data_IF_598192265736
#
_entry.id   IF_598192265736
#
_cell.length_a   1.000
_cell.length_b   1.000
_cell.length_c   1.000
_cell.angle_alpha   90.00
_cell.angle_beta   90.00
_cell.angle_gamma   90.00
#
_symmetry.space_group_name_H-M   'P 1'
#
loop_
_entity.id
_entity.type
_entity.pdbx_description
1 polymer ?
#
# COMPACT_ATOMS: atom_id res chain seq x y z
N UNK A 1 -26.31 -17.29 62.80
CA UNK A 1 -26.00 -15.47 63.32
C UNK A 1 -27.64 -15.15 63.39
N UNK A 2 -28.13 -15.18 64.20
CA UNK A 2 -29.43 -14.79 63.89
C UNK A 2 -29.87 -13.40 64.48
N UNK A 3 -30.57 -12.17 64.04
CA UNK A 3 -31.26 -10.86 64.35
C UNK A 3 -31.42 -10.78 66.24
N UNK A 4 -31.18 -9.34 66.19
CA UNK A 4 -32.32 -8.51 66.39
C UNK A 4 -31.36 -7.89 67.64
N UNK A 5 -32.35 -5.72 67.47
CA UNK A 5 -32.39 -5.29 68.27
C UNK A 5 -32.60 -3.87 67.79
N UNK A 6 -34.02 -3.32 68.16
CA UNK A 6 -34.21 -1.70 67.63
C UNK A 6 -33.77 -1.18 68.91
N UNK A 7 -35.04 0.58 68.45
CA UNK A 7 -35.31 1.27 68.80
C UNK A 7 -34.62 2.63 68.97
N UNK A 8 -35.23 3.86 68.70
CA UNK A 8 -36.38 4.10 68.84
C UNK A 8 -36.28 5.93 68.98
N UNK A 9 -37.28 6.73 68.09
CA UNK A 9 -38.12 8.15 68.69
C UNK A 9 -38.38 9.16 67.41
N UNK A 10 -39.33 8.97 66.66
CA UNK A 10 -40.44 9.69 66.58
C UNK A 10 -40.47 11.22 66.99
N UNK A 11 -41.55 12.46 66.67
CA UNK A 11 -42.44 12.13 65.67
C UNK A 11 -42.81 13.98 65.17
N UNK A 12 -43.65 14.44 64.53
CA UNK A 12 -45.39 14.24 64.11
C UNK A 12 -46.03 14.93 63.23
N UNK A 13 -46.92 14.06 62.58
CA UNK A 13 -48.22 15.22 62.32
C UNK A 13 -47.89 16.11 60.85
N UNK A 14 -48.79 16.61 60.17
CA UNK A 14 -50.40 16.21 60.11
C UNK A 14 -50.73 16.68 58.38
N UNK A 15 -51.77 15.88 58.05
CA UNK A 15 -53.03 16.11 56.68
C UNK A 15 -54.31 16.53 57.36
N UNK A 16 -55.44 17.20 56.43
CA UNK A 16 -56.05 16.59 55.01
C UNK A 16 -56.53 17.26 53.98
N UNK A 17 -57.18 16.64 52.76
CA UNK A 17 -58.17 17.30 52.51
C UNK A 17 -58.41 18.02 51.24
N UNK A 18 -59.23 18.86 50.04
CA UNK A 18 -59.71 17.69 49.07
C UNK A 18 -59.78 18.69 48.31
N UNK A 19 -60.26 17.42 46.65
CA UNK A 19 -60.70 18.12 45.20
C UNK A 19 -60.97 19.23 44.78
N UNK A 20 -60.64 19.84 43.81
CA UNK A 20 -61.23 20.04 42.53
C UNK A 20 -60.51 19.82 40.99
N UNK A 21 -61.51 20.13 40.15
CA UNK A 21 -60.74 20.07 38.75
C UNK A 21 -61.62 20.72 37.55
N UNK A 22 -61.82 21.17 36.26
CA UNK A 22 -60.59 21.62 35.54
C UNK A 22 -60.59 22.58 35.08
N UNK A 23 -59.65 23.54 34.23
CA UNK A 23 -60.03 24.23 32.83
C UNK A 23 -59.20 24.06 32.16
N UNK A 24 -59.66 24.45 30.88
CA UNK A 24 -58.57 24.16 29.39
C UNK A 24 -57.88 25.30 28.91
N UNK A 25 -57.46 25.00 27.57
CA UNK A 25 -56.41 24.94 27.06
C UNK A 25 -55.53 26.18 26.47
N UNK A 26 -54.49 26.93 27.20
CA UNK A 26 -53.83 28.06 26.54
C UNK A 26 -52.63 27.43 25.73
N UNK A 27 -52.76 27.58 23.78
CA UNK A 27 -51.99 27.41 22.88
C UNK A 27 -50.37 28.40 22.56
N UNK A 28 -49.16 27.58 23.43
CA UNK A 28 -47.84 28.82 23.16
C UNK A 28 -47.60 27.83 22.09
N UNK A 29 -47.52 29.40 20.98
CA UNK A 29 -46.75 29.14 19.74
C UNK A 29 -45.28 29.18 20.41
N UNK A 30 -44.80 27.46 19.82
CA UNK A 30 -43.07 27.77 19.35
C UNK A 30 -42.82 28.16 18.43
N UNK A 31 -42.41 29.16 18.17
CA UNK A 31 -41.10 29.81 17.41
C UNK A 31 -40.42 28.98 16.98
N UNK A 32 -40.30 28.16 15.31
CA UNK A 32 -39.46 28.11 14.87
C UNK A 32 -38.04 28.45 14.69
N UNK A 33 -37.33 28.00 15.19
CA UNK A 33 -35.82 28.45 15.49
C UNK A 33 -35.38 28.00 13.86
N UNK A 34 -34.75 28.78 13.13
CA UNK A 34 -34.08 28.36 11.68
C UNK A 34 -32.62 27.39 12.38
N UNK A 35 -32.92 25.92 12.03
CA UNK A 35 -31.64 25.67 11.91
C UNK A 35 -30.45 25.96 11.19
N UNK A 36 -29.96 26.57 11.28
CA UNK A 36 -28.67 26.86 10.16
C UNK A 36 -27.85 25.54 9.82
N UNK A 37 -28.07 25.06 8.77
CA UNK A 37 -27.25 24.27 8.10
C UNK A 37 -26.20 23.98 8.62
N UNK A 38 -25.55 23.33 9.62
CA UNK A 38 -24.43 23.34 9.89
C UNK A 38 -23.28 22.83 8.95
N UNK A 39 -22.26 23.58 8.59
CA UNK A 39 -21.18 23.18 8.01
C UNK A 39 -20.53 21.70 7.68
N UNK A 40 -21.49 20.91 6.79
CA UNK A 40 -20.47 19.84 6.45
C UNK A 40 -18.85 20.12 6.55
N UNK A 41 -18.15 19.30 7.55
CA UNK A 41 -17.14 19.58 7.92
C UNK A 41 -16.69 18.44 6.74
N UNK A 42 -16.18 18.95 6.08
CA UNK A 42 -15.57 18.47 4.66
C UNK A 42 -14.40 18.02 4.96
N UNK A 43 -14.18 16.17 5.35
CA UNK A 43 -12.80 15.52 5.66
C UNK A 43 -11.88 16.15 4.82
N UNK A 44 -10.71 16.75 4.95
CA UNK A 44 -9.44 17.42 5.13
C UNK A 44 -8.98 16.40 3.74
N UNK A 45 -8.52 17.28 2.24
CA UNK A 45 -7.59 16.50 1.70
C UNK A 45 -6.39 16.20 1.77
N UNK A 46 -6.35 14.75 1.10
CA UNK A 46 -4.88 14.32 1.43
C UNK A 46 -3.93 15.67 0.74
N UNK A 47 -2.63 16.41 1.44
CA UNK A 47 -1.89 17.90 1.18
C UNK A 47 -0.24 17.02 1.22
N UNK A 48 0.04 17.46 0.17
CA UNK A 48 2.32 16.93 0.24
C UNK A 48 2.31 18.12 1.60
N UNK A 49 2.80 17.54 2.49
CA UNK A 49 3.84 17.90 3.61
C UNK A 49 5.33 18.33 3.36
N UNK A 50 5.55 17.75 2.52
CA UNK A 50 7.00 17.93 2.30
C UNK A 50 7.76 17.00 1.33
N UNK A 51 8.83 17.49 0.95
CA UNK A 51 9.25 17.12 -0.95
C UNK A 51 11.01 17.01 -0.17
N UNK A 52 11.41 15.30 -0.26
CA UNK A 52 12.44 14.81 0.47
C UNK A 52 13.21 15.07 -0.71
N UNK A 53 14.67 15.47 -1.38
CA UNK A 53 15.09 15.12 -2.55
C UNK A 53 16.41 13.82 -2.38
N UNK A 54 16.13 13.29 -3.27
CA UNK A 54 16.91 11.49 -3.33
C UNK A 54 17.59 11.49 -4.59
N UNK A 55 18.17 10.38 -4.87
CA UNK A 55 18.83 10.21 -6.40
C UNK A 55 18.17 10.45 -7.51
N UNK A 56 18.56 10.69 -9.00
CA UNK A 56 18.23 10.43 -9.70
C UNK A 56 17.47 9.14 -10.11
N UNK A 57 15.76 10.03 -11.12
CA UNK A 57 14.87 8.74 -11.00
C UNK A 57 14.57 7.60 -10.37
N UNK A 58 14.25 8.52 -9.17
CA UNK A 58 13.65 7.31 -8.13
C UNK A 58 12.29 6.27 -8.19
N UNK A 59 12.52 5.19 -8.25
CA UNK A 59 11.12 4.18 -8.32
C UNK A 59 10.57 3.40 -7.87
N UNK A 60 10.71 3.27 -6.53
CA UNK A 60 10.70 2.85 -5.55
C UNK A 60 10.77 3.29 -4.04
N UNK A 61 9.91 3.25 -3.40
CA UNK A 61 10.16 3.68 -1.64
C UNK A 61 9.67 2.57 -1.28
N UNK A 62 10.13 2.05 -0.25
CA UNK A 62 9.79 0.74 0.76
C UNK A 62 10.21 1.25 2.41
N UNK A 63 9.44 1.47 3.18
CA UNK A 63 9.94 1.03 4.86
C UNK A 63 10.24 -0.37 4.77
N UNK A 64 11.76 0.20 5.81
CA UNK A 64 12.34 -1.14 6.91
C UNK A 64 10.70 -1.18 7.32
N UNK A 65 10.96 -2.91 8.33
CA UNK A 65 9.99 -3.17 9.37
C UNK A 65 10.37 -2.26 10.49
N UNK A 66 9.25 -2.11 10.93
CA UNK A 66 9.19 -1.01 12.11
C UNK A 66 9.18 0.54 11.59
N UNK A 67 9.56 1.10 10.39
CA UNK A 67 8.75 1.99 9.63
C UNK A 67 9.75 3.37 10.16
N UNK A 68 10.93 3.00 10.80
CA UNK A 68 11.73 4.37 11.23
C UNK A 68 12.83 5.06 9.94
N UNK A 69 12.93 3.92 9.59
CA UNK A 69 13.79 4.00 7.67
C UNK A 69 13.12 3.76 6.51
N UNK A 70 12.94 4.85 5.43
CA UNK A 70 12.52 4.28 4.12
C UNK A 70 13.87 4.12 3.30
N UNK A 71 13.72 2.82 2.49
CA UNK A 71 14.83 3.01 0.82
C UNK A 71 14.18 3.39 -0.32
N UNK A 72 14.89 4.22 -1.02
CA UNK A 72 14.66 4.56 -2.03
C UNK A 72 15.79 4.17 -3.50
N UNK A 73 15.00 3.07 -4.33
CA UNK A 73 15.77 2.78 -5.45
C UNK A 73 15.94 4.14 -6.35
N UNK A 74 17.31 4.63 -6.43
CA UNK A 74 17.32 5.73 -7.67
C UNK A 74 17.99 4.94 -8.69
N UNK A 75 17.14 4.88 -9.85
CA UNK A 75 17.76 3.99 -10.73
C UNK A 75 18.67 4.78 -11.61
N UNK A 76 18.00 6.08 -12.14
CA UNK A 76 19.42 7.01 -13.00
C UNK A 76 20.82 7.33 -11.82
N UNK A 77 20.87 7.06 -10.99
CA UNK A 77 21.94 7.11 -10.13
C UNK A 77 22.85 6.19 -9.24
N UNK A 78 22.47 5.03 -9.77
CA UNK A 78 22.70 3.09 -9.37
C UNK A 78 23.51 3.53 -7.82
N UNK A 79 21.97 3.86 -6.94
CA UNK A 79 22.02 4.13 -5.37
C UNK A 79 20.76 3.35 -4.49
N UNK A 80 20.95 3.77 -3.72
CA UNK A 80 19.81 3.53 -2.82
C UNK A 80 20.00 4.32 -1.61
N UNK A 81 18.84 5.55 -1.53
CA UNK A 81 18.69 6.65 -0.38
C UNK A 81 18.26 5.72 0.57
N UNK A 82 18.52 5.80 1.66
CA UNK A 82 18.24 5.65 3.06
C UNK A 82 17.30 7.10 3.85
N UNK A 83 15.86 7.26 3.80
CA UNK A 83 15.43 8.27 4.37
C UNK A 83 15.12 7.88 5.90
N UNK A 84 15.45 8.57 6.71
CA UNK A 84 14.92 9.03 8.26
C UNK A 84 13.49 9.55 8.28
N UNK A 85 12.91 8.86 8.90
CA UNK A 85 11.14 9.20 8.46
C UNK A 85 10.50 10.18 9.33
N UNK A 86 11.26 10.27 10.78
CA UNK A 86 10.61 11.05 11.76
C UNK A 86 11.30 12.79 11.15
N UNK A 87 12.81 12.57 11.03
CA UNK A 87 13.41 14.13 10.41
C UNK A 87 13.04 14.12 8.38
N UNK A 88 12.35 13.51 8.16
CA UNK A 88 12.24 13.03 6.71
C UNK A 88 13.37 13.46 5.98
N UNK A 89 14.48 13.20 6.08
CA UNK A 89 16.30 13.42 5.34
C UNK A 89 16.66 12.62 4.82
N UNK A 90 17.78 12.26 4.11
CA UNK A 90 18.27 11.03 3.56
C UNK A 90 19.45 11.28 4.25
N UNK A 91 19.69 9.82 5.14
CA UNK A 91 20.66 9.91 6.27
C UNK A 91 21.81 8.84 5.72
N UNK A 92 21.38 8.14 4.30
CA UNK A 92 22.95 7.69 3.90
C UNK A 92 22.65 7.29 1.90
N UNK A 93 23.65 7.09 1.61
CA UNK A 93 23.07 6.59 -0.04
C UNK A 93 24.05 5.33 0.04
N UNK A 94 23.80 4.44 -0.51
CA UNK A 94 24.54 2.87 -0.96
C UNK A 94 24.29 2.73 -2.43
N UNK A 95 25.90 2.93 -3.31
CA UNK A 95 26.00 2.42 -4.16
C UNK A 95 25.21 0.65 -4.41
N UNK A 96 24.48 0.74 -5.51
CA UNK A 96 24.41 -0.95 -5.94
C UNK A 96 24.52 -1.00 -7.31
N UNK A 97 24.13 -2.02 -7.73
CA UNK A 97 23.85 -2.65 -9.38
C UNK A 97 23.56 -1.18 -10.25
N UNK A 98 23.54 -1.76 -11.77
CA UNK A 98 22.72 -0.73 -12.53
C UNK A 98 21.10 -0.73 -12.60
N UNK A 99 20.83 0.35 -12.66
CA UNK A 99 19.35 0.94 -12.61
C UNK A 99 18.91 0.34 -11.95
N UNK A 100 18.50 0.29 -10.69
CA UNK A 100 17.99 -0.24 -8.91
C UNK A 100 16.81 0.02 -9.19
N UNK A 101 15.67 -1.07 -9.77
CA UNK A 101 14.02 -0.55 -9.18
C UNK A 101 13.67 -1.04 -8.08
N UNK A 102 13.13 -2.47 -8.06
CA UNK A 102 11.84 -2.83 -6.81
C UNK A 102 13.13 -3.11 -5.34
N UNK A 103 12.12 -2.93 -4.04
CA UNK A 103 13.25 -2.43 -3.37
C UNK A 103 12.48 -4.00 -2.29
N UNK A 104 12.93 -4.91 -1.05
CA UNK A 104 12.28 -5.75 -0.29
C UNK A 104 13.05 -5.82 0.64
N UNK A 105 12.45 -5.93 1.66
CA UNK A 105 13.16 -6.64 2.89
C UNK A 105 12.98 -7.53 3.48
N UNK A 106 13.97 -8.58 3.77
CA UNK A 106 13.81 -9.92 5.04
C UNK A 106 12.96 -9.33 6.21
N UNK A 107 12.21 -10.45 6.80
CA UNK A 107 11.00 -9.89 7.52
C UNK A 107 11.68 -9.11 8.85
N UNK A 108 12.80 -9.71 8.94
CA UNK A 108 13.62 -8.77 10.67
C UNK A 108 14.29 -7.39 9.77
N UNK A 109 14.43 -7.04 8.28
CA UNK A 109 14.58 -5.99 8.07
C UNK A 109 16.51 -5.46 8.16
N UNK A 110 16.91 -6.77 8.03
CA UNK A 110 18.32 -7.40 8.84
C UNK A 110 18.83 -6.87 6.82
N UNK A 111 18.20 -7.60 6.12
CA UNK A 111 18.54 -7.12 4.59
C UNK A 111 17.90 -6.34 3.63
N UNK A 112 18.47 -6.24 2.69
CA UNK A 112 17.50 -5.53 1.82
C UNK A 112 17.89 -6.04 0.31
N UNK A 113 16.39 -6.29 -0.35
CA UNK A 113 17.00 -6.79 -1.69
C UNK A 113 16.30 -5.91 -2.83
N UNK A 114 17.74 -5.77 -3.66
CA UNK A 114 17.03 -4.89 -4.66
C UNK A 114 17.45 -5.42 -6.55
N UNK A 115 16.52 -4.95 -6.73
CA UNK A 115 16.36 -5.58 -8.17
C UNK A 115 17.12 -4.76 -9.08
N UNK A 116 18.52 -4.96 -9.62
CA UNK A 116 18.89 -3.88 -10.34
C UNK A 116 18.90 -4.45 -12.11
N UNK A 117 18.19 -3.70 -12.82
CA UNK A 117 17.52 -4.06 -14.19
C UNK A 117 18.79 -4.25 -15.05
N UNK A 118 19.65 -3.18 -14.97
CA UNK A 118 20.51 -3.31 -16.30
C UNK A 118 21.75 -4.08 -16.14
N UNK A 119 22.17 -4.71 -14.89
CA UNK A 119 23.31 -5.12 -14.16
C UNK A 119 22.63 -6.85 -14.29
N UNK A 120 20.94 -7.37 -14.46
CA UNK A 120 21.08 -8.35 -14.67
C UNK A 120 21.20 -8.80 -12.92
N UNK A 121 21.02 -8.61 -12.16
CA UNK A 121 21.08 -8.88 -10.25
C UNK A 121 20.57 -8.26 -9.53
N UNK A 122 20.17 -9.43 -8.40
CA UNK A 122 19.87 -8.37 -6.90
C UNK A 122 20.96 -7.95 -6.02
N UNK A 123 21.31 -7.06 -5.84
CA UNK A 123 22.37 -6.27 -4.61
C UNK A 123 21.33 -7.04 -3.32
N UNK A 124 22.20 -7.43 -2.31
CA UNK A 124 21.45 -7.34 -1.01
C UNK A 124 22.36 -6.86 -0.12
N UNK A 125 22.10 -6.02 0.33
CA UNK A 125 21.96 -4.79 1.62
C UNK A 125 22.32 -5.16 3.31
N UNK A 126 23.21 -4.98 3.50
CA UNK A 126 22.86 -4.80 4.84
C UNK A 126 22.39 -3.89 5.68
N UNK A 127 21.50 -4.03 6.27
CA UNK A 127 20.84 -2.35 6.56
C UNK A 127 21.10 -1.88 7.55
N UNK A 128 22.02 -2.67 8.32
CA UNK A 128 22.68 -1.68 9.91
C UNK A 128 24.23 -1.24 9.57
N UNK A 129 25.06 -2.20 8.83
CA UNK A 129 25.93 -1.48 7.85
C UNK A 129 25.62 -0.86 6.92
N UNK A 130 24.95 -0.62 6.45
CA UNK A 130 24.12 -0.13 5.23
C UNK A 130 25.49 -0.06 3.78
N UNK A 131 25.82 -1.12 3.49
CA UNK A 131 26.52 -1.37 2.36
C UNK A 131 25.43 -2.86 2.03
N UNK A 132 26.07 -3.31 0.50
CA UNK A 132 25.77 -4.30 -0.17
C UNK A 132 27.33 -5.26 0.32
N UNK A 133 26.53 -6.35 0.76
CA UNK A 133 27.18 -7.24 1.18
C UNK A 133 27.39 -8.80 0.17
N UNK A 134 26.20 -8.93 -0.70
CA UNK A 134 26.22 -9.91 -1.69
C UNK A 134 25.85 -9.66 -3.13
N UNK A 135 25.46 -9.67 -4.34
CA UNK A 135 25.22 -9.72 -5.26
C UNK A 135 24.66 -10.88 -5.79
N UNK A 136 23.50 -11.49 -6.21
CA UNK A 136 22.67 -12.26 -7.18
C UNK A 136 22.38 -13.03 -7.92
N UNK A 137 23.31 -13.16 -8.83
CA UNK A 137 22.32 -12.93 -10.78
C UNK A 137 21.22 -13.63 -10.29
N UNK A 138 20.35 -13.28 -11.24
CA UNK A 138 18.97 -13.37 -11.47
C UNK A 138 18.90 -13.76 -13.10
N UNK A 139 17.89 -13.18 -13.82
CA UNK A 139 17.72 -13.27 -15.03
C UNK A 139 17.48 -11.94 -15.75
N UNK A 140 17.02 -11.75 -16.82
CA UNK A 140 17.76 -10.38 -17.73
C UNK A 140 16.58 -9.50 -17.37
N UNK A 141 17.16 -8.31 -17.23
CA UNK A 141 16.16 -7.18 -16.93
C UNK A 141 15.53 -7.52 -15.70
N UNK A 142 15.38 -7.93 -14.40
CA UNK A 142 15.22 -7.61 -12.97
C UNK A 142 14.59 -6.45 -12.84
N UNK A 143 13.10 -6.16 -12.48
CA UNK A 143 12.65 -5.33 -12.29
C UNK A 143 11.64 -5.60 -11.07
N UNK A 144 11.31 -6.17 -10.73
CA UNK A 144 10.65 -6.58 -8.84
C UNK A 144 10.97 -7.62 -8.38
N UNK A 145 11.21 -6.95 -6.95
CA UNK A 145 11.34 -7.67 -5.79
C UNK A 145 10.28 -7.88 -5.04
N UNK A 146 9.87 -9.06 -4.27
CA UNK A 146 8.62 -9.44 -3.63
C UNK A 146 9.06 -10.51 -2.54
N UNK A 147 8.78 -10.11 -0.69
CA UNK A 147 9.44 -10.95 -0.25
C UNK A 147 7.54 -11.93 -0.17
N UNK A 148 8.30 -13.25 0.22
CA UNK A 148 7.07 -13.93 0.45
C UNK A 148 6.94 -13.98 1.82
N UNK A 149 5.51 -14.34 2.46
CA UNK A 149 5.09 -13.45 3.89
C UNK A 149 5.57 -14.85 4.71
N UNK A 150 6.20 -16.10 4.70
CA UNK A 150 6.93 -16.53 5.28
C UNK A 150 8.39 -16.30 5.42
N UNK A 151 9.28 -15.01 5.00
CA UNK A 151 10.31 -14.84 4.59
C UNK A 151 11.58 -15.62 4.52
N UNK A 152 11.05 -16.60 4.09
CA UNK A 152 11.98 -17.32 3.48
C UNK A 152 12.62 -17.57 1.52
N UNK A 153 11.53 -16.77 1.40
CA UNK A 153 11.88 -16.71 -0.21
C UNK A 153 11.60 -15.14 -0.71
N UNK A 154 12.53 -14.88 -1.26
CA UNK A 154 12.01 -13.19 -2.16
C UNK A 154 11.90 -13.84 -3.86
N UNK A 155 10.89 -13.65 -4.61
CA UNK A 155 10.36 -13.51 -5.53
C UNK A 155 10.79 -12.51 -6.69
N UNK A 156 11.74 -12.80 -7.63
CA UNK A 156 12.03 -11.44 -8.45
C UNK A 156 11.99 -11.48 -9.88
N UNK A 157 10.72 -10.61 -10.64
CA UNK A 157 10.33 -10.62 -11.77
C UNK A 157 11.51 -10.23 -12.44
N UNK A 158 11.59 -10.69 -13.64
CA UNK A 158 12.83 -10.73 -14.62
C UNK A 158 11.75 -9.75 -16.24
N UNK A 159 12.23 -9.33 -16.50
CA UNK A 159 10.96 -8.24 -17.72
C UNK A 159 11.77 -9.30 -18.79
N UNK A 160 13.06 -9.00 -19.37
CA UNK A 160 13.60 -9.51 -20.16
C UNK A 160 13.23 -10.87 -20.52
N UNK A 161 13.61 -11.94 -19.13
CA UNK A 161 13.19 -13.34 -18.92
C UNK A 161 12.29 -14.13 -19.38
N UNK A 162 10.71 -12.92 -18.93
CA UNK A 162 9.59 -13.67 -19.15
C UNK A 162 9.17 -14.60 -18.00
N UNK A 163 9.66 -14.20 -16.91
CA UNK A 163 10.27 -15.06 -15.72
C UNK A 163 10.26 -14.39 -14.45
N UNK A 164 9.75 -15.42 -13.62
CA UNK A 164 10.14 -14.89 -12.00
C UNK A 164 11.72 -15.85 -11.00
N UNK A 165 12.21 -15.25 -10.76
CA UNK A 165 13.68 -16.29 -9.94
C UNK A 165 12.95 -16.10 -8.46
N UNK A 166 13.28 -17.30 -8.22
CA UNK A 166 13.01 -17.08 -6.47
C UNK A 166 14.16 -17.82 -5.77
N UNK A 167 14.70 -16.40 -4.83
CA UNK A 167 15.78 -16.62 -4.15
C UNK A 167 15.33 -17.15 -2.73
N UNK A 168 16.43 -18.13 -1.88
CA UNK A 168 16.31 -18.31 -0.87
C UNK A 168 17.11 -17.68 0.15
N UNK A 169 16.28 -16.87 0.88
CA UNK A 169 17.00 -15.59 1.57
C UNK A 169 18.14 -15.83 2.67
N UNK A 170 18.04 -17.34 3.42
CA UNK A 170 18.84 -17.35 4.34
C UNK A 170 20.14 -17.75 3.71
N UNK A 171 20.03 -18.65 2.53
CA UNK A 171 21.59 -19.11 1.65
C UNK A 171 21.90 -17.67 0.49
N UNK A 172 21.23 -16.71 0.13
CA UNK A 172 20.96 -16.20 -0.27
C UNK A 172 21.45 -16.41 -1.65
N UNK A 173 20.46 -17.53 -2.75
CA UNK A 173 20.88 -18.52 -3.58
C UNK A 173 19.51 -18.41 -4.74
N UNK A 174 20.11 -18.69 -5.63
CA UNK A 174 18.64 -18.77 -6.18
C UNK A 174 18.05 -20.28 -6.56
N UNK A 175 16.99 -20.52 -5.81
CA UNK A 175 17.00 -22.20 -6.07
C UNK A 175 15.79 -22.27 -7.35
N UNK A 176 14.98 -21.57 -8.12
CA UNK A 176 14.22 -21.97 -9.20
C UNK A 176 13.81 -20.70 -9.78
N UNK A 177 13.37 -20.96 -11.01
CA UNK A 177 12.98 -19.97 -11.99
C UNK A 177 11.53 -20.57 -12.55
N UNK A 178 10.38 -19.86 -12.67
CA UNK A 178 9.44 -19.64 -12.34
C UNK A 178 8.52 -19.10 -14.19
N UNK A 179 8.50 -20.00 -15.54
CA UNK A 179 8.03 -19.55 -16.44
C UNK A 179 6.60 -18.45 -15.78
N UNK A 180 6.20 -17.28 -16.77
CA UNK A 180 5.49 -16.78 -16.55
C UNK A 180 5.09 -15.77 -18.00
N UNK A 181 4.22 -14.84 -18.28
CA UNK A 181 3.87 -14.13 -19.43
C UNK A 181 5.40 -13.38 -19.43
N UNK A 182 4.71 -12.67 -21.02
CA UNK A 182 5.87 -11.65 -21.21
C UNK A 182 6.18 -10.45 -20.34
N UNK A 183 7.45 -10.18 -19.89
CA UNK A 183 7.65 -8.50 -19.40
C UNK A 183 7.05 -8.62 -17.97
N UNK A 184 6.87 -9.39 -17.13
CA UNK A 184 6.79 -9.51 -15.88
C UNK A 184 6.93 -8.31 -14.83
N UNK A 185 6.39 -7.65 -14.09
CA UNK A 185 6.19 -6.62 -13.52
C UNK A 185 6.11 -6.87 -12.12
N UNK A 186 5.07 -6.26 -11.60
CA UNK A 186 4.71 -6.18 -9.87
C UNK A 186 4.65 -7.53 -9.48
N UNK A 187 4.81 -7.88 -8.51
CA UNK A 187 4.51 -9.40 -7.84
C UNK A 187 4.20 -8.82 -6.23
N UNK A 188 2.61 -9.65 -5.84
CA UNK A 188 2.27 -10.28 -4.70
C UNK A 188 1.74 -11.02 -4.26
N UNK A 189 1.70 -11.20 -3.25
CA UNK A 189 1.36 -12.30 -2.32
C UNK A 189 0.38 -12.42 -1.94
N UNK A 190 -0.64 -13.12 -1.59
CA UNK A 190 -2.03 -13.51 -0.75
C UNK A 190 -0.87 -13.83 0.88
N UNK A 191 -1.63 -12.99 1.75
CA UNK A 191 -1.49 -12.87 2.97
C UNK A 191 -0.77 -14.40 3.55
N UNK A 192 -1.68 -15.35 3.37
CA UNK A 192 -1.13 -16.76 3.76
C UNK A 192 -0.53 -17.05 2.96
N UNK A 193 0.05 -16.43 2.17
CA UNK A 193 1.88 -16.83 1.00
C UNK A 193 1.34 -18.07 0.51
N UNK A 194 0.11 -18.95 -0.22
CA UNK A 194 -0.01 -19.76 -1.03
C UNK A 194 -0.40 -19.11 -2.50
N UNK A 195 -0.34 -18.28 -2.88
CA UNK A 195 -0.45 -17.87 -3.96
C UNK A 195 0.41 -16.26 -4.38
N UNK A 196 0.60 -16.20 -5.47
CA UNK A 196 1.18 -15.23 -5.98
C UNK A 196 1.07 -14.56 -7.08
N UNK A 197 0.91 -13.34 -7.34
CA UNK A 197 0.07 -12.38 -8.67
C UNK A 197 1.53 -12.07 -9.58
N UNK A 198 1.32 -12.27 -10.81
CA UNK A 198 2.31 -11.31 -11.47
C UNK A 198 1.40 -10.76 -12.44
N UNK A 199 2.25 -9.47 -12.71
CA UNK A 199 1.54 -8.78 -13.92
C UNK A 199 2.51 -8.52 -15.25
N UNK A 200 2.09 -9.48 -16.32
CA UNK A 200 2.80 -9.34 -17.22
C UNK A 200 2.34 -8.56 -18.77
N UNK A 201 3.33 -7.70 -18.24
CA UNK A 201 2.71 -6.09 -19.45
C UNK A 201 2.24 -6.44 -20.76
N UNK A 202 3.44 -7.02 -21.39
CA UNK A 202 3.39 -7.31 -22.70
C UNK A 202 2.66 -8.36 -23.04
N UNK A 203 1.84 -8.97 -22.25
CA UNK A 203 0.94 -10.32 -22.50
C UNK A 203 -0.88 -9.64 -22.25
N UNK A 204 -0.67 -8.44 -21.32
CA UNK A 204 -2.19 -7.76 -20.96
C UNK A 204 -2.90 -9.16 -19.85
N UNK A 205 -2.05 -9.68 -19.22
CA UNK A 205 -2.57 -10.73 -18.07
C UNK A 205 -1.81 -11.20 -16.53
N UNK A 206 -2.69 -11.57 -15.67
CA UNK A 206 -1.52 -11.92 -14.68
C UNK A 206 -1.66 -13.35 -14.57
N UNK A 207 -0.58 -13.48 -14.15
CA UNK A 207 0.12 -15.07 -13.62
C UNK A 207 -0.20 -15.48 -12.47
N UNK A 208 -1.12 -16.62 -12.28
CA UNK A 208 -1.05 -16.83 -10.68
C UNK A 208 -0.35 -18.23 -10.79
N UNK A 209 0.66 -18.06 -9.60
CA UNK A 209 1.57 -19.11 -9.26
C UNK A 209 1.27 -19.68 -7.83
N UNK A 210 1.19 -21.11 -7.60
CA UNK A 210 1.39 -21.93 -5.95
C UNK A 210 2.38 -21.78 -6.14
N UNK A 211 2.58 -21.20 -5.13
CA UNK A 211 3.82 -21.08 -4.38
C UNK A 211 4.93 -22.06 -4.00
N UNK A 212 4.11 -23.21 -3.45
CA UNK A 212 4.62 -24.47 -2.75
C UNK A 212 5.01 -25.47 -4.27
N UNK A 213 4.58 -25.79 -4.86
CA UNK A 213 4.76 -26.30 -6.44
C UNK A 213 5.74 -25.58 -7.31
N UNK A 214 5.70 -24.33 -6.92
CA UNK A 214 6.64 -23.16 -8.13
C UNK A 214 5.95 -23.19 -9.86
N UNK A 215 5.16 -23.32 -9.63
CA UNK A 215 4.10 -23.44 -11.21
C UNK A 215 3.24 -22.21 -10.94
N UNK A 216 2.57 -22.06 -11.96
CA UNK A 216 1.35 -21.39 -12.62
C UNK A 216 0.80 -22.14 -12.64
N UNK A 217 -0.50 -21.43 -11.73
CA UNK A 217 -1.98 -22.81 -11.93
C UNK A 217 -3.05 -21.98 -12.46
N UNK A 218 -3.01 -20.74 -12.87
CA UNK A 218 -4.03 -19.46 -13.88
C UNK A 218 -3.25 -18.47 -14.71
N UNK A 219 -4.07 -18.08 -15.43
CA UNK A 219 -3.16 -16.82 -16.09
C UNK A 219 -4.83 -15.66 -16.78
N UNK A 220 -5.03 -15.10 -16.43
CA UNK A 220 -6.10 -14.23 -16.18
C UNK A 220 -5.99 -12.44 -17.25
N UNK A 221 -6.64 -12.18 -18.04
CA UNK A 221 -6.60 -11.79 -18.69
C UNK A 221 -7.10 -10.51 -18.35
N UNK A 222 -6.31 -8.98 -18.32
CA UNK A 222 -6.64 -8.03 -17.92
C UNK A 222 -6.49 -6.82 -19.11
N UNK A 223 -6.62 -5.79 -18.29
CA UNK A 223 -6.49 -4.42 -19.38
C UNK A 223 -5.19 -4.16 -19.75
N UNK A 224 -4.74 -3.36 -20.57
CA UNK A 224 -3.56 -3.23 -21.45
C UNK A 224 -2.34 -2.55 -20.28
N UNK A 225 -1.04 -3.46 -20.51
CA UNK A 225 0.12 -2.94 -20.32
C UNK A 225 -0.11 -3.10 -18.57
N UNK A 226 -0.79 -4.26 -18.27
CA UNK A 226 -0.62 -4.20 -16.26
C UNK A 226 0.77 -3.93 -15.62
N UNK A 227 1.07 -3.40 -14.39
CA UNK A 227 2.00 -3.10 -14.14
C UNK A 227 2.13 -3.79 -12.21
N UNK A 228 1.32 -2.71 -11.40
CA UNK A 228 1.33 -2.99 -10.19
C UNK A 228 0.26 -4.15 -9.82
N UNK A 229 0.80 -4.51 -8.54
CA UNK A 229 -0.32 -5.56 -7.86
C UNK A 229 -0.54 -5.68 -6.96
N UNK A 230 -1.45 -5.78 -6.30
CA UNK A 230 -1.98 -5.29 -4.86
C UNK A 230 -3.33 -6.45 -4.02
N UNK A 231 -3.21 -7.49 -3.29
CA UNK A 231 -3.70 -8.33 -2.74
C UNK A 231 -4.43 -7.83 -1.95
N UNK A 232 -5.56 -7.72 -1.51
CA UNK A 232 -6.21 -7.11 0.16
C UNK A 232 -5.97 -8.01 1.02
N UNK A 233 -5.84 -8.00 2.65
CA UNK A 233 -5.52 -8.71 3.48
C UNK A 233 -6.56 -9.42 3.88
N UNK A 234 -7.74 -9.87 3.65
CA UNK A 234 -8.44 -10.89 3.32
C UNK A 234 -7.88 -12.18 2.44
N UNK A 235 -7.63 -11.50 1.40
CA UNK A 235 -6.77 -12.57 0.14
C UNK A 235 -8.14 -12.52 -0.54
N UNK A 236 -9.14 -11.90 -0.37
CA UNK A 236 -10.24 -12.06 -1.58
C UNK A 236 -10.37 -11.22 -2.55
N UNK A 237 -9.66 -10.04 -2.80
CA UNK A 237 -9.15 -9.21 -3.81
C UNK A 237 -7.87 -8.98 -4.24
N UNK A 238 -7.72 -8.90 -5.55
CA UNK A 238 -6.93 -8.33 -5.94
C UNK A 238 -6.88 -7.17 -7.09
N UNK A 239 -5.84 -6.02 -7.37
CA UNK A 239 -5.94 -4.92 -7.54
C UNK A 239 -5.02 -4.63 -8.81
N UNK A 240 -4.75 -4.67 -9.75
CA UNK A 240 -4.17 -4.46 -11.20
C UNK A 240 -4.10 -3.18 -12.11
N UNK A 241 -2.95 -2.61 -12.06
CA UNK A 241 -2.79 -1.20 -12.63
C UNK A 241 -2.49 -1.79 -13.81
N UNK A 242 -3.41 -1.11 -14.70
CA UNK A 242 -3.07 -0.73 -16.44
C UNK A 242 -2.82 0.23 -16.91
N UNK A 243 -1.49 0.32 -17.28
CA UNK A 243 -1.22 1.88 -17.27
C UNK A 243 -1.83 2.67 -18.50
N UNK A 244 -2.23 1.60 -19.73
CA UNK A 244 -2.36 2.16 -21.19
C UNK A 244 -3.47 2.56 -20.99
N UNK A 245 -4.12 1.92 -20.39
CA UNK A 245 -5.90 2.14 -20.00
C UNK A 245 -6.36 2.79 -19.22
N UNK A 246 -5.60 3.57 -18.57
CA UNK A 246 -6.03 4.46 -17.02
C UNK A 246 -6.66 3.79 -16.02
N UNK A 247 -6.90 2.33 -16.27
CA UNK A 247 -7.66 1.66 -15.13
C UNK A 247 -6.82 1.01 -14.03
N UNK A 248 -7.82 0.06 -13.29
CA UNK A 248 -7.26 -0.54 -12.34
C UNK A 248 -8.51 -2.04 -12.53
N UNK A 249 -8.11 -2.70 -12.84
CA UNK A 249 -8.79 -4.32 -13.14
C UNK A 249 -8.87 -4.66 -11.49
N UNK A 250 -9.95 -4.89 -11.11
CA UNK A 250 -10.47 -5.85 -9.59
C UNK A 250 -10.77 -7.01 -9.97
N UNK A 251 -9.98 -8.68 -9.59
CA UNK A 251 -10.23 -9.69 -9.96
C UNK A 251 -10.41 -10.34 -8.22
N UNK A 252 -11.10 -11.21 -8.50
CA UNK A 252 -11.81 -12.18 -7.11
C UNK A 252 -11.03 -13.18 -7.20
N UNK A 253 -10.26 -13.19 -6.63
CA UNK A 253 -8.98 -14.08 -5.87
C UNK A 253 -9.31 -15.98 -5.74
N UNK A 254 -10.35 -15.89 -5.82
CA UNK A 254 -11.30 -17.55 -5.33
C UNK A 254 -11.50 -18.01 -7.01
N UNK A 255 -11.88 -17.10 -8.01
CA UNK A 255 -13.02 -17.62 -9.37
C UNK A 255 -11.57 -17.38 -10.19
N UNK A 256 -10.44 -16.10 -9.68
CA UNK A 256 -9.78 -15.96 -10.75
C UNK A 256 -10.45 -14.96 -11.79
N UNK A 257 -11.50 -14.40 -11.88
CA UNK A 257 -11.88 -13.09 -12.93
C UNK A 257 -11.96 -12.02 -12.23
N UNK A 258 -12.04 -10.93 -13.15
CA UNK A 258 -12.14 -9.80 -13.43
C UNK A 258 -13.66 -9.27 -13.25
N UNK A 259 -13.99 -8.89 -11.52
CA UNK A 259 -15.21 -8.07 -11.60
C UNK A 259 -16.10 -6.85 -11.49
N UNK A 260 -14.36 -6.21 -11.66
CA UNK A 260 -14.57 -4.88 -12.28
C UNK A 260 -13.65 -4.15 -12.70
N UNK A 261 -13.66 -2.88 -13.06
CA UNK A 261 -12.70 -2.10 -13.72
C UNK A 261 -12.52 -0.26 -13.62
N UNK A 262 -11.88 0.03 -12.19
CA UNK A 262 -11.75 1.27 -12.04
C UNK A 262 -11.39 2.33 -12.92
N UNK A 263 -11.82 3.33 -13.55
CA UNK A 263 -10.91 4.83 -13.88
C UNK A 263 -10.11 5.71 -13.00
N UNK A 264 -9.26 5.46 -13.50
CA UNK A 264 -8.15 6.29 -12.69
C UNK A 264 -7.46 7.57 -13.25
N UNK A 265 -6.40 8.04 -12.47
CA UNK A 265 -5.49 8.85 -13.48
C UNK A 265 -4.88 8.56 -14.63
N UNK A 266 -4.10 9.31 -15.46
CA UNK A 266 -3.45 8.89 -16.60
C UNK A 266 -1.77 7.93 -16.40
N UNK A 267 -1.75 6.76 -17.14
CA UNK A 267 -0.82 6.11 -16.90
C UNK A 267 -0.59 5.07 -15.37
N UNK A 268 -1.53 4.81 -14.69
CA UNK A 268 -1.51 4.49 -13.22
C UNK A 268 -0.02 3.09 -13.08
N UNK A 269 0.70 3.08 -11.90
CA UNK A 269 1.76 2.25 -12.08
C UNK A 269 1.67 2.23 -10.75
N UNK A 270 2.59 2.10 -9.25
CA UNK A 270 2.63 1.52 -8.28
C UNK A 270 0.88 1.46 -7.63
N UNK A 271 0.38 0.75 -6.96
CA UNK A 271 -0.37 0.06 -5.70
C UNK A 271 -0.39 0.44 -4.88
N UNK A 272 -0.70 0.63 -3.94
CA UNK A 272 -0.39 0.46 -2.07
C UNK A 272 -1.99 0.61 -1.22
N UNK A 273 -2.48 -0.01 -0.40
CA UNK A 273 -3.49 -0.10 0.62
C UNK A 273 -2.80 0.67 1.87
N UNK A 274 -3.81 1.26 2.32
CA UNK A 274 -4.00 1.80 3.90
C UNK A 274 -4.46 1.43 4.80
N UNK A 275 -4.58 0.85 6.13
CA UNK A 275 -4.10 0.25 6.85
C UNK A 275 -5.74 0.07 7.11
N UNK A 276 -6.25 -0.98 7.16
CA UNK A 276 -8.16 -1.38 7.34
C UNK A 276 -8.36 -1.33 5.80
N UNK A 277 -7.51 -1.72 4.84
CA UNK A 277 -8.48 -2.29 4.00
C UNK A 277 -9.24 -1.65 2.82
N UNK A 278 -9.59 -0.40 3.54
CA UNK A 278 -10.71 0.64 2.64
C UNK A 278 -9.95 1.37 1.55
N UNK A 279 -9.37 1.78 1.56
CA UNK A 279 -8.70 2.88 0.90
C UNK A 279 -7.29 2.24 0.03
N UNK A 280 -7.16 2.24 -1.09
CA UNK A 280 -6.01 2.04 -2.10
C UNK A 280 -5.42 3.54 -2.85
N UNK A 281 -4.33 3.33 -3.11
CA UNK A 281 -3.25 4.87 -3.64
C UNK A 281 -3.12 3.91 -4.32
N UNK A 282 -3.01 5.09 -5.91
CA UNK A 282 -2.29 4.37 -7.42
C UNK A 282 -1.69 5.93 -7.64
N UNK A 283 -0.74 5.62 -8.21
CA UNK A 283 0.64 6.69 -8.78
C UNK A 283 0.49 6.93 -9.78
N UNK A 284 -0.02 8.25 -10.58
CA UNK A 284 -0.42 7.96 -12.26
C UNK A 284 0.55 9.43 -12.84
N UNK A 285 1.55 8.54 -13.12
CA UNK A 285 2.49 8.89 -14.11
C UNK A 285 2.03 10.22 -14.71
N UNK A 286 1.48 10.05 -15.81
CA UNK A 286 0.42 10.59 -16.68
C UNK A 286 0.06 12.25 -16.32
N UNK A 287 -0.55 11.71 -15.28
CA UNK A 287 -1.33 13.19 -14.59
C UNK A 287 -0.41 14.01 -13.39
N UNK A 288 1.11 13.31 -13.02
CA UNK A 288 1.42 13.99 -11.61
C UNK A 288 0.50 13.84 -10.48
N UNK A 289 -0.03 12.82 -10.16
CA UNK A 289 -1.41 13.07 -9.12
C UNK A 289 -1.45 11.26 -8.75
N UNK A 290 -1.49 11.05 -7.34
CA UNK A 290 -2.14 9.94 -6.73
C UNK A 290 -3.75 9.98 -6.58
N UNK A 291 -4.44 9.20 -7.48
CA UNK A 291 -5.92 8.41 -7.09
C UNK A 291 -5.93 7.60 -6.06
N UNK A 292 -7.23 8.04 -5.23
CA UNK A 292 -7.60 7.70 -3.65
C UNK A 292 -8.99 6.80 -4.45
N UNK A 293 -8.76 5.47 -4.06
CA UNK A 293 -10.23 4.72 -4.13
C UNK A 293 -10.95 3.90 -2.92
N UNK A 294 -11.61 3.92 -2.68
CA UNK A 294 -12.40 3.06 -2.17
C UNK A 294 -12.30 1.42 -1.99
N UNK A 295 -11.79 0.33 -1.61
CA UNK A 295 -11.87 -0.50 -1.97
C UNK A 295 -12.72 -1.38 -2.34
N UNK A 296 -14.18 -1.02 -1.15
CA UNK A 296 -15.40 -2.10 -1.16
C UNK A 296 -16.38 -1.53 -2.56
N UNK A 297 -16.59 0.14 -2.37
CA UNK A 297 -17.03 0.47 -3.36
C UNK A 297 -16.78 1.00 -4.60
N UNK A 298 -15.52 0.49 -5.05
CA UNK A 298 -15.09 0.74 -6.11
C UNK A 298 -14.84 2.16 -6.96
N UNK A 299 -15.37 3.17 -6.17
CA UNK A 299 -15.50 4.52 -6.22
C UNK A 299 -13.92 5.55 -5.99
N UNK A 300 -13.34 5.84 -7.15
CA UNK A 300 -12.45 7.05 -6.92
C UNK A 300 -12.97 8.21 -6.12
N UNK A 301 -12.50 8.75 -4.78
CA UNK A 301 -12.67 10.01 -4.05
C UNK A 301 -11.89 11.17 -4.12
N UNK A 302 -10.85 11.15 -4.75
CA UNK A 302 -10.19 12.10 -5.23
C UNK A 302 -8.68 11.99 -5.77
N UNK A 303 -8.38 12.71 -6.20
CA UNK A 303 -6.74 13.03 -6.82
C UNK A 303 -5.92 14.05 -5.87
N UNK A 304 -4.85 13.50 -6.04
CA UNK A 304 -3.76 14.24 -5.01
C UNK A 304 -2.56 14.45 -5.83
N UNK A 305 -2.45 15.88 -6.61
CA UNK A 305 -1.38 16.85 -7.06
C UNK A 305 -0.03 16.42 -6.39
N UNK A 306 1.22 16.05 -7.21
CA UNK A 306 2.16 15.07 -6.25
C UNK A 306 3.59 15.35 -6.93
N UNK A 307 4.73 15.60 -7.32
CA UNK A 307 6.02 15.68 -7.99
C UNK A 307 5.77 15.00 -9.74
N UNK A 308 6.34 15.37 -10.36
CA UNK A 308 6.49 14.84 -11.86
C UNK A 308 7.10 13.10 -11.68
N UNK A 309 5.85 12.89 -12.79
CA UNK A 309 6.20 11.26 -13.07
C UNK A 309 6.04 10.14 -11.72
N UNK A 310 5.53 10.46 -11.07
CA UNK A 310 4.70 9.62 -10.03
C UNK A 310 5.01 8.21 -10.05
N UNK A 311 5.57 7.35 -9.53
CA UNK A 311 5.78 6.00 -9.78
C UNK A 311 4.93 4.90 -9.16
N UNK A 312 5.84 5.33 -7.33
CA UNK A 312 5.00 3.94 -6.58
C UNK A 312 4.67 4.94 -5.59
N UNK A 313 3.69 4.08 -3.93
CA UNK A 313 2.91 4.68 -3.04
C UNK A 313 3.89 3.86 -2.08
N UNK A 314 3.99 4.14 -1.20
CA UNK A 314 3.74 3.55 0.14
C UNK A 314 3.22 4.14 1.50
N UNK A 315 2.81 3.54 2.42
CA UNK A 315 2.18 3.45 3.54
C UNK A 315 3.22 4.07 4.70
N UNK A 316 3.69 4.82 5.56
CA UNK A 316 4.44 4.75 6.61
C UNK A 316 4.24 4.67 7.85
N UNK A 317 4.89 4.65 9.11
CA UNK A 317 4.22 4.22 10.19
C UNK A 317 2.81 4.84 10.66
N UNK A 318 1.87 3.86 11.13
CA UNK A 318 0.51 4.79 11.65
C UNK A 318 -0.35 5.05 10.77
N UNK A 319 0.04 4.87 9.73
CA UNK A 319 -1.23 5.04 8.45
C UNK A 319 -1.25 6.67 8.40
N UNK A 320 -0.53 7.38 8.61
CA UNK A 320 -0.39 8.81 9.09
C UNK A 320 0.10 10.08 7.53
N UNK A 321 1.37 9.23 6.99
CA UNK A 321 1.77 9.67 5.79
C UNK A 321 1.93 8.32 4.35
N UNK A 322 1.61 8.93 3.22
CA UNK A 322 1.88 8.36 2.50
C UNK A 322 3.08 8.97 1.68
N UNK A 323 4.12 8.18 1.03
CA UNK A 323 4.98 8.60 0.49
C UNK A 323 5.33 8.04 -0.87
N UNK A 324 5.62 9.05 -1.85
CA UNK A 324 5.39 8.44 -3.00
C UNK A 324 6.67 9.01 -3.87
N UNK A 325 7.24 7.97 -4.50
CA UNK A 325 8.22 8.37 -5.26
C UNK A 325 7.74 9.50 -7.01
N UNK A 326 8.82 10.43 -7.41
CA UNK A 326 8.16 11.14 -8.43
C UNK A 326 9.69 10.77 -9.09
N UNK A 327 9.63 10.33 -10.22
CA UNK A 327 10.69 10.13 -10.90
C UNK A 327 11.68 11.20 -11.26
N UNK A 328 10.55 12.15 -12.26
CA UNK A 328 10.77 13.26 -12.93
C UNK A 328 11.51 13.97 -12.00
N UNK A 329 10.61 14.30 -10.59
CA UNK A 329 11.20 15.71 -9.75
C UNK A 329 12.42 15.45 -9.18
N UNK A 330 13.06 13.94 -9.50
CA UNK A 330 13.70 13.37 -8.56
C UNK A 330 13.64 13.08 -6.55
N UNK A 331 12.49 13.22 -6.26
CA UNK A 331 12.25 13.35 -4.96
C UNK A 331 11.05 12.13 -4.34
N UNK A 332 10.75 12.14 -3.18
CA UNK A 332 9.76 11.77 -2.73
C UNK A 332 8.80 12.72 -2.16
N UNK A 333 7.29 13.37 -2.39
CA UNK A 333 6.67 13.35 -1.87
C UNK A 333 6.05 13.37 -0.54
N UNK A 334 5.73 13.58 0.69
CA UNK A 334 5.50 13.30 2.32
C UNK A 334 3.71 13.86 2.05
N UNK A 335 2.78 12.97 1.86
CA UNK A 335 1.40 13.33 2.10
C UNK A 335 0.78 13.20 3.08
N UNK A 336 -0.24 13.52 3.31
CA UNK A 336 -0.93 13.28 4.72
C UNK A 336 -1.79 12.09 4.30
N UNK A 337 -2.44 11.49 4.93
CA UNK A 337 -3.81 10.70 5.16
C UNK A 337 -4.44 10.93 5.81
N UNK A 338 -5.08 12.22 5.54
CA UNK A 338 -6.94 12.49 6.38
C UNK A 338 -7.92 11.85 5.21
N UNK A 339 -9.03 11.48 6.02
CA UNK A 339 -9.99 10.82 5.66
C UNK A 339 -10.98 11.09 5.46
#
# INVERSE_FOLDING_TARGET
ALASAALLTASLLTAPAAHAVPAGPSTRTHQIGTHQAGTAHRAPRPVVLATIPVGLNPRVVTFAPGHRTAYVANAGSNTVSVIDVASRTVVATIPVGAFPYGVAFDRRGAFAFIANRDSDEVSVIDTAARKVVKTVPVGDAPRWVAMAPNGRYAYVSSTGSGAVTVIDTATQAVTDTIPVGKAPRGIAFTPNGRRAYVANSDSDTVSVIDTRTKTVTDTIPVGDEPRGVLVTPDAETVYISNTIGGTVSVIDADTNKVTDTITVGANPRGLNLYSGDRIAYVANSGSDTVSIFDTRTHKVLGDVAVGDDPRWTASGPDDEYLYVTNTGSHSVSVITIEC
#
